data_IF_694839967783
#
_entry.id   IF_694839967783
#
_cell.length_a   1.000
_cell.length_b   1.000
_cell.length_c   1.000
_cell.angle_alpha   90.00
_cell.angle_beta   90.00
_cell.angle_gamma   90.00
#
_symmetry.space_group_name_H-M   'P 1'
#
loop_
_entity.id
_entity.type
_entity.pdbx_description
1 polymer ?
#
# COMPACT_ATOMS: atom_id res chain seq x y z
N UNK A 1 -33.83 -18.43 45.65
CA UNK A 1 -32.39 -17.43 45.59
C UNK A 1 -31.50 -18.29 44.36
N UNK A 2 -31.34 -17.24 43.63
CA UNK A 2 -30.56 -17.71 42.60
C UNK A 2 -30.78 -16.46 41.09
N UNK A 3 -30.29 -14.97 42.09
CA UNK A 3 -30.31 -14.01 40.97
C UNK A 3 -29.19 -14.21 39.80
N UNK A 4 -29.51 -14.59 38.28
CA UNK A 4 -28.78 -14.09 36.97
C UNK A 4 -28.13 -12.82 37.30
N UNK A 5 -27.03 -13.05 37.68
CA UNK A 5 -26.23 -11.30 37.18
C UNK A 5 -25.97 -11.33 35.67
N UNK A 6 -26.76 -10.91 34.78
CA UNK A 6 -26.63 -10.71 33.45
C UNK A 6 -25.57 -8.70 33.64
N UNK A 7 -24.27 -8.90 33.40
CA UNK A 7 -23.72 -7.77 33.28
C UNK A 7 -24.03 -7.20 32.39
N UNK A 8 -24.73 -6.15 33.04
CA UNK A 8 -24.76 -4.61 32.32
C UNK A 8 -24.04 -4.13 31.74
N UNK A 9 -23.47 -3.72 30.53
CA UNK A 9 -22.38 -2.94 30.00
C UNK A 9 -23.50 -1.24 29.84
N UNK A 10 -22.36 -0.54 30.07
CA UNK A 10 -23.05 0.48 30.25
C UNK A 10 -23.18 1.29 29.28
N UNK A 11 -24.29 1.75 29.07
CA UNK A 11 -24.43 2.92 27.43
C UNK A 11 -23.53 3.82 26.97
N UNK A 12 -22.44 4.29 27.81
CA UNK A 12 -21.35 4.85 27.73
C UNK A 12 -20.10 4.25 26.67
N UNK A 13 -20.42 3.05 27.21
CA UNK A 13 -19.24 1.84 25.96
C UNK A 13 -20.03 1.58 24.68
N UNK A 14 -21.56 1.63 24.71
CA UNK A 14 -22.08 1.49 23.31
C UNK A 14 -21.93 2.87 22.53
N UNK A 15 -21.83 3.64 22.95
CA UNK A 15 -21.32 4.90 22.12
C UNK A 15 -19.91 5.39 21.72
N UNK A 16 -19.01 4.65 22.26
CA UNK A 16 -17.88 5.26 21.94
C UNK A 16 -17.49 3.96 20.79
N UNK A 17 -17.82 2.77 20.52
CA UNK A 17 -18.12 1.43 19.53
C UNK A 17 -18.76 1.86 18.42
N UNK A 18 -19.80 2.75 18.47
CA UNK A 18 -20.24 2.96 17.21
C UNK A 18 -19.59 4.25 16.37
N UNK A 19 -19.39 5.31 17.61
CA UNK A 19 -17.95 6.02 16.78
C UNK A 19 -16.49 5.88 16.46
N UNK A 20 -16.29 4.94 16.98
CA UNK A 20 -15.25 4.23 16.27
C UNK A 20 -15.46 3.63 15.03
N UNK A 21 -16.48 2.55 15.03
CA UNK A 21 -17.06 1.80 13.69
C UNK A 21 -17.46 3.28 12.29
N UNK A 22 -17.49 4.80 13.57
CA UNK A 22 -17.84 5.57 11.97
C UNK A 22 -16.35 5.96 11.49
N UNK A 23 -15.60 6.18 12.53
CA UNK A 23 -14.18 6.63 11.78
C UNK A 23 -13.53 6.05 11.04
N UNK A 24 -13.87 4.55 11.50
CA UNK A 24 -13.07 3.49 10.42
C UNK A 24 -13.73 3.85 9.05
N UNK A 25 -15.13 3.82 8.96
CA UNK A 25 -15.68 3.83 7.45
C UNK A 25 -15.70 4.92 7.03
N UNK A 26 -15.47 6.49 7.52
CA UNK A 26 -14.60 7.60 6.85
C UNK A 26 -13.19 7.51 6.52
N UNK A 27 -12.00 6.48 7.42
CA UNK A 27 -10.88 6.57 6.66
C UNK A 27 -10.65 5.58 5.81
N UNK A 28 -11.70 4.39 5.38
CA UNK A 28 -11.81 3.83 4.06
C UNK A 28 -12.18 4.52 3.11
N UNK A 29 -13.19 5.39 3.20
CA UNK A 29 -13.81 6.35 2.10
C UNK A 29 -13.00 7.33 1.89
N UNK A 30 -11.75 7.99 2.75
CA UNK A 30 -10.81 8.71 2.66
C UNK A 30 -9.68 8.75 1.79
N UNK A 31 -9.06 7.36 1.91
CA UNK A 31 -8.68 6.17 1.38
C UNK A 31 -8.91 6.11 -0.22
N UNK A 32 -10.47 5.42 -0.17
CA UNK A 32 -10.89 5.38 -1.90
C UNK A 32 -10.72 6.44 -2.14
N UNK A 33 -11.13 7.78 -2.21
CA UNK A 33 -11.20 8.64 -2.62
C UNK A 33 -9.61 9.52 -3.20
N UNK A 34 -9.04 9.37 -2.18
CA UNK A 34 -7.57 9.63 -2.40
C UNK A 34 -6.72 8.63 -3.67
N UNK A 35 -7.07 7.70 -3.84
CA UNK A 35 -6.56 6.56 -4.66
C UNK A 35 -7.76 6.85 -6.20
N UNK A 36 -8.59 6.91 -5.83
CA UNK A 36 -9.52 7.02 -7.11
C UNK A 36 -9.06 8.42 -7.97
N UNK A 37 -8.84 9.76 -6.61
CA UNK A 37 -8.27 11.33 -7.04
C UNK A 37 -6.80 11.24 -7.95
N UNK A 38 -5.82 10.52 -7.67
CA UNK A 38 -4.98 10.38 -7.97
C UNK A 38 -4.80 9.37 -9.61
N UNK A 39 -5.20 8.12 -9.03
CA UNK A 39 -4.99 7.57 -10.78
C UNK A 39 -6.01 7.88 -12.11
N UNK A 40 -6.60 8.39 -11.74
CA UNK A 40 -8.34 8.77 -12.76
C UNK A 40 -7.63 9.85 -13.35
N UNK A 41 -7.00 11.17 -13.49
CA UNK A 41 -6.77 12.15 -13.71
C UNK A 41 -5.42 12.53 -14.46
N UNK A 42 -4.20 11.92 -13.65
CA UNK A 42 -3.02 12.33 -13.79
C UNK A 42 -2.00 11.55 -14.58
N UNK A 43 -2.87 10.28 -14.77
CA UNK A 43 -1.25 9.27 -15.04
C UNK A 43 -0.68 9.17 -13.92
N UNK A 44 -1.23 9.78 -12.84
CA UNK A 44 0.40 9.05 -11.75
C UNK A 44 0.01 8.30 -11.18
N UNK A 45 0.52 7.07 -10.93
CA UNK A 45 0.02 5.93 -9.97
C UNK A 45 0.78 5.88 -8.94
N UNK A 46 0.36 5.18 -7.64
CA UNK A 46 1.05 4.99 -6.41
C UNK A 46 2.12 4.24 -6.21
N UNK A 47 2.63 4.59 -5.15
CA UNK A 47 4.41 4.18 -5.10
C UNK A 47 3.94 2.55 -5.36
N UNK A 48 5.26 1.89 -6.20
CA UNK A 48 5.31 -0.05 -5.75
C UNK A 48 5.73 0.41 -3.98
N UNK A 49 5.06 -0.58 -3.45
CA UNK A 49 5.33 -0.56 -2.00
C UNK A 49 5.52 -2.50 -1.63
N UNK A 50 6.70 -2.55 -1.15
CA UNK A 50 7.34 -3.80 -0.57
C UNK A 50 6.85 -4.11 1.33
N UNK A 51 5.98 -4.74 1.17
CA UNK A 51 5.25 -4.84 2.52
C UNK A 51 6.43 -6.37 2.73
N UNK A 52 7.08 -6.05 4.52
CA UNK A 52 7.55 -7.04 5.50
C UNK A 52 6.44 -7.64 6.22
N UNK A 53 6.44 -8.74 6.63
CA UNK A 53 5.49 -9.06 7.97
C UNK A 53 3.91 -8.11 7.89
N UNK A 54 3.63 -7.50 6.74
CA UNK A 54 2.43 -6.83 6.63
C UNK A 54 2.64 -5.02 6.93
N UNK A 55 3.58 -5.13 7.34
CA UNK A 55 4.34 -3.39 7.23
C UNK A 55 4.52 -3.55 6.33
N UNK A 56 4.27 -1.80 5.67
CA UNK A 56 5.45 -0.91 4.47
C UNK A 56 6.54 -0.64 5.05
N UNK A 57 7.87 -1.32 4.30
CA UNK A 57 8.92 -1.67 4.49
C UNK A 57 10.04 -0.47 3.28
N UNK A 58 9.20 -0.85 1.83
CA UNK A 58 10.22 -0.50 0.98
C UNK A 58 9.27 0.61 0.40
N UNK A 59 9.10 1.71 -0.15
CA UNK A 59 8.38 2.48 -1.08
C UNK A 59 9.23 3.13 -2.34
N UNK A 60 8.88 2.88 -3.75
CA UNK A 60 9.45 3.39 -4.39
C UNK A 60 8.31 4.13 -5.57
N UNK A 61 9.08 5.19 -6.29
CA UNK A 61 8.21 5.85 -7.19
C UNK A 61 9.02 6.90 -8.30
N UNK A 62 9.28 6.61 -9.36
CA UNK A 62 9.51 7.64 -9.87
C UNK A 62 8.74 8.13 -11.35
N UNK A 63 9.29 8.43 -12.04
CA UNK A 63 8.69 9.67 -13.32
C UNK A 63 9.06 8.63 -14.47
N UNK A 64 10.23 8.53 -14.44
CA UNK A 64 10.79 7.34 -15.57
C UNK A 64 11.70 6.62 -14.86
N UNK A 65 11.78 5.22 -15.38
CA UNK A 65 12.43 4.05 -14.75
C UNK A 65 12.89 3.99 -16.46
N UNK A 66 14.07 4.07 -16.95
CA UNK A 66 14.83 3.33 -17.86
C UNK A 66 16.05 2.86 -17.47
N UNK A 67 15.89 1.26 -17.71
CA UNK A 67 17.20 0.27 -18.00
C UNK A 67 18.52 0.20 -18.85
N UNK A 68 19.51 0.80 -19.14
CA UNK A 68 20.66 0.33 -19.76
C UNK A 68 21.17 -1.06 -19.51
N UNK A 69 21.05 -2.34 -21.02
CA UNK A 69 21.32 -3.38 -21.07
C UNK A 69 22.69 -3.59 -22.01
N UNK A 70 23.71 -4.18 -22.02
CA UNK A 70 24.40 -4.43 -22.70
C UNK A 70 24.66 -5.92 -23.15
N UNK A 71 24.11 -5.95 -24.77
CA UNK A 71 24.16 -6.90 -25.13
C UNK A 71 24.45 -7.03 -26.76
N UNK A 72 25.03 -8.13 -26.84
CA UNK A 72 25.93 -8.41 -28.29
C UNK A 72 27.06 -6.95 -28.50
N UNK A 73 27.67 -6.32 -27.67
CA UNK A 73 28.21 -4.98 -27.67
C UNK A 73 27.80 -3.77 -27.65
N UNK A 74 26.34 -3.50 -27.88
CA UNK A 74 25.23 -2.95 -28.15
C UNK A 74 24.62 -2.48 -26.84
N UNK A 75 24.84 -1.12 -26.26
CA UNK A 75 23.81 -0.74 -25.42
C UNK A 75 22.38 -0.73 -25.83
N UNK A 76 21.20 -1.53 -24.99
CA UNK A 76 19.79 -1.27 -25.09
C UNK A 76 18.78 -0.37 -24.37
N UNK A 77 18.61 -0.03 -24.65
CA UNK A 77 17.62 1.27 -23.43
C UNK A 77 15.87 0.93 -23.49
N UNK A 78 15.56 0.35 -22.23
CA UNK A 78 14.48 -0.41 -21.90
C UNK A 78 13.79 0.63 -20.89
N UNK A 79 12.31 1.09 -21.35
CA UNK A 79 11.22 1.59 -20.39
C UNK A 79 10.28 0.98 -19.53
N UNK A 80 10.72 1.38 -18.32
CA UNK A 80 10.13 0.18 -17.66
C UNK A 80 9.04 0.30 -16.50
N UNK A 81 8.66 2.33 -16.99
CA UNK A 81 8.24 2.69 -15.93
C UNK A 81 6.65 2.32 -16.30
N UNK A 82 6.07 1.74 -17.31
CA UNK A 82 4.21 1.75 -17.78
C UNK A 82 4.62 0.29 -17.03
N UNK A 83 5.36 -0.63 -16.86
CA UNK A 83 5.46 -1.71 -16.60
C UNK A 83 5.75 -2.12 -14.65
N UNK A 84 6.35 -1.21 -14.35
CA UNK A 84 6.84 -1.21 -12.64
C UNK A 84 5.54 0.09 -12.05
N UNK A 85 4.78 0.98 -12.49
CA UNK A 85 4.31 1.95 -11.96
C UNK A 85 2.87 2.09 -12.82
N UNK A 86 2.59 1.26 -13.45
CA UNK A 86 1.14 1.27 -14.93
C UNK A 86 -0.10 0.99 -13.72
N UNK A 87 -1.17 1.23 -14.47
CA UNK A 87 -2.61 0.67 -13.96
C UNK A 87 -2.59 -0.69 -13.94
N UNK A 88 -3.44 -1.07 -12.60
CA UNK A 88 -3.56 -2.38 -12.18
C UNK A 88 -1.94 -3.09 -12.29
N UNK A 89 -1.18 -2.35 -12.67
CA UNK A 89 0.54 -3.38 -12.12
C UNK A 89 0.57 -3.94 -10.91
N UNK A 90 0.84 -5.08 -10.95
CA UNK A 90 1.66 -5.70 -9.68
C UNK A 90 3.00 -6.18 -9.73
N UNK A 91 3.86 -5.28 -9.83
CA UNK A 91 5.50 -5.79 -10.06
C UNK A 91 5.65 -7.05 -8.99
N UNK A 92 6.60 -8.30 -9.91
CA UNK A 92 7.08 -9.35 -9.04
C UNK A 92 8.07 -8.72 -8.05
N UNK A 93 7.74 -8.42 -6.32
CA UNK A 93 9.21 -7.98 -5.44
C UNK A 93 9.77 -9.28 -5.27
N UNK A 94 9.63 -10.14 -5.94
CA UNK A 94 10.46 -11.60 -4.84
C UNK A 94 12.09 -11.29 -5.05
N UNK A 95 12.41 -11.70 -4.29
CA UNK A 95 14.16 -11.24 -3.63
C UNK A 95 14.16 -9.88 -2.48
N UNK A 96 12.93 -9.23 -2.64
CA UNK A 96 13.04 -7.64 -1.97
C UNK A 96 13.12 -8.55 -0.35
N UNK A 97 13.95 -7.61 0.48
CA UNK A 97 14.45 -7.66 1.94
C UNK A 97 14.60 -7.11 2.69
N UNK A 98 13.48 -6.40 3.16
CA UNK A 98 14.23 -5.31 4.40
C UNK A 98 14.14 -5.51 5.80
N UNK A 99 15.19 -4.70 6.80
CA UNK A 99 15.64 -5.20 7.82
C UNK A 99 15.85 -3.85 8.53
N UNK A 100 16.24 -3.83 9.73
CA UNK A 100 16.19 -2.56 10.63
C UNK A 100 17.63 -1.83 9.91
N UNK A 101 18.42 -2.12 9.46
CA UNK A 101 19.60 -1.39 8.94
C UNK A 101 19.69 -1.47 7.59
N UNK A 102 19.46 -2.89 6.85
CA UNK A 102 19.52 -2.89 5.40
C UNK A 102 18.40 -3.25 4.78
N UNK A 103 17.87 -2.92 3.39
CA UNK A 103 16.71 -2.99 2.23
C UNK A 103 17.38 -3.12 1.23
N UNK A 104 17.01 -4.36 0.32
CA UNK A 104 17.20 -4.48 -0.63
C UNK A 104 15.63 -4.87 -2.03
N UNK A 105 15.89 -3.95 -2.45
CA UNK A 105 14.53 -3.89 -3.52
C UNK A 105 14.94 -5.03 -4.61
N UNK A 106 13.89 -5.70 -4.88
CA UNK A 106 13.97 -6.68 -6.08
C UNK A 106 13.14 -6.58 -7.38
N UNK A 107 13.27 -5.35 -7.42
CA UNK A 107 12.66 -4.96 -8.86
C UNK A 107 13.39 -5.10 -10.31
#
# INVERSE_FOLDING_TARGET
MEAGVRGGRSLLQYGDRKRERERQREKERAEKKVNDRTTDRTGVFPPVEFKEGGAGCIMLWAENLTVSVLRGGRWERHDLTSLTFGEGVTPRLQGSLCNQSHSRSGV
#
